data_IF_277177502860
#
_entry.id   IF_277177502860
#
_cell.length_a   1.000
_cell.length_b   1.000
_cell.length_c   1.000
_cell.angle_alpha   90.00
_cell.angle_beta   90.00
_cell.angle_gamma   90.00
#
_symmetry.space_group_name_H-M   'P 1'
#
loop_
_entity.id
_entity.type
_entity.pdbx_description
1 polymer ?
#
# COMPACT_ATOMS: atom_id res chain seq x y z
N UNK A 1 -12.13 26.39 -22.34
CA UNK A 1 -12.48 24.85 -22.26
C UNK A 1 -12.10 24.18 -20.89
N UNK A 2 -12.97 24.07 -19.63
CA UNK A 2 -12.56 23.63 -18.81
C UNK A 2 -13.40 22.21 -18.97
N UNK A 3 -12.05 21.33 -19.09
CA UNK A 3 -12.50 19.87 -19.07
C UNK A 3 -13.01 19.23 -17.75
N UNK A 4 -13.75 18.79 -17.76
CA UNK A 4 -14.69 18.23 -16.46
C UNK A 4 -13.70 17.07 -15.59
N UNK A 5 -12.28 16.70 -16.30
CA UNK A 5 -11.50 15.99 -16.31
C UNK A 5 -11.40 15.65 -14.28
N UNK A 6 -11.97 15.17 -13.76
CA UNK A 6 -11.97 14.99 -11.96
C UNK A 6 -10.54 14.79 -10.98
N UNK A 7 -9.38 15.11 -11.87
CA UNK A 7 -8.18 14.66 -11.84
C UNK A 7 -7.92 15.89 -10.82
N UNK A 8 -8.40 16.29 -9.48
CA UNK A 8 -7.87 17.48 -8.32
C UNK A 8 -7.29 16.31 -7.11
N UNK A 9 -7.62 15.35 -7.33
CA UNK A 9 -7.14 14.33 -6.44
C UNK A 9 -7.12 12.52 -6.41
N UNK A 10 -6.47 12.03 -5.19
CA UNK A 10 -5.83 10.72 -5.50
C UNK A 10 -7.44 10.06 -6.41
N UNK A 11 -7.05 9.17 -6.83
CA UNK A 11 -7.61 8.16 -7.74
C UNK A 11 -8.50 7.07 -6.76
N UNK A 12 -9.84 7.27 -6.52
CA UNK A 12 -10.68 6.79 -5.61
C UNK A 12 -10.37 5.04 -6.10
N UNK A 13 -10.92 3.93 -5.30
CA UNK A 13 -10.90 3.07 -5.13
C UNK A 13 -11.39 2.32 -6.30
N UNK A 14 -12.96 3.02 -6.09
CA UNK A 14 -14.07 1.96 -6.89
C UNK A 14 -13.41 2.66 -8.78
N UNK A 15 -12.33 3.25 -9.17
CA UNK A 15 -12.00 4.10 -10.37
C UNK A 15 -10.98 3.18 -10.47
N UNK A 16 -10.41 2.85 -9.78
CA UNK A 16 -8.99 1.99 -9.62
C UNK A 16 -9.91 0.51 -10.32
N UNK A 17 -10.68 0.14 -9.83
CA UNK A 17 -11.31 -1.09 -9.93
C UNK A 17 -11.38 -1.08 -11.47
N UNK A 18 -12.18 0.42 -11.53
CA UNK A 18 -12.63 0.52 -13.49
C UNK A 18 -11.69 0.02 -14.15
N UNK A 19 -10.30 1.25 -13.81
CA UNK A 19 -9.50 1.39 -14.71
C UNK A 19 -8.77 0.01 -14.94
N UNK A 20 -8.46 -0.83 -13.40
CA UNK A 20 -8.48 -2.33 -14.37
C UNK A 20 -8.78 -3.24 -14.99
N UNK A 21 -10.62 -3.40 -14.76
CA UNK A 21 -11.19 -4.22 -15.50
C UNK A 21 -10.65 -3.67 -17.18
N UNK A 22 -10.87 -1.84 -17.46
CA UNK A 22 -10.48 -1.37 -18.48
C UNK A 22 -9.06 -2.34 -19.30
N UNK A 23 -8.17 -1.99 -18.40
CA UNK A 23 -6.80 -2.53 -18.76
C UNK A 23 -6.89 -3.80 -19.17
N UNK A 24 -7.37 -4.90 -18.48
CA UNK A 24 -7.67 -6.13 -18.48
C UNK A 24 -8.47 -6.65 -19.67
N UNK A 25 -9.14 -6.08 -19.99
CA UNK A 25 -10.01 -5.96 -21.26
C UNK A 25 -9.25 -5.36 -22.61
N UNK A 26 -8.79 -4.45 -22.54
CA UNK A 26 -7.93 -4.05 -23.59
C UNK A 26 -6.23 -5.01 -23.87
N UNK A 27 -5.72 -5.61 -22.79
CA UNK A 27 -4.94 -6.66 -22.78
C UNK A 27 -5.10 -8.01 -23.41
N UNK A 28 -6.27 -8.42 -23.04
CA UNK A 28 -7.24 -9.74 -23.98
C UNK A 28 -7.33 -9.90 -25.52
N UNK A 29 -6.87 -8.47 -26.03
CA UNK A 29 -7.28 -8.28 -27.68
C UNK A 29 -5.55 -7.43 -28.03
N UNK A 30 -4.74 -8.11 -27.34
CA UNK A 30 -3.16 -7.42 -27.42
C UNK A 30 -2.43 -8.22 -28.61
N UNK A 31 -1.88 -7.36 -29.36
CA UNK A 31 -1.08 -8.12 -30.37
C UNK A 31 0.50 -8.76 -30.09
N UNK A 32 0.72 -8.57 -28.77
CA UNK A 32 1.95 -8.74 -28.45
C UNK A 32 3.14 -7.75 -28.70
N UNK A 33 2.80 -6.52 -29.45
CA UNK A 33 3.67 -5.21 -29.59
C UNK A 33 4.26 -4.62 -28.04
N UNK A 34 4.55 -3.72 -28.29
CA UNK A 34 5.16 -2.63 -27.30
C UNK A 34 4.60 -1.91 -26.62
N UNK A 35 2.97 -1.61 -27.24
CA UNK A 35 1.59 -0.90 -26.80
C UNK A 35 0.86 -2.42 -26.04
N UNK A 36 1.50 -3.90 -26.01
CA UNK A 36 0.96 -4.71 -25.15
C UNK A 36 1.46 -4.90 -23.65
N UNK A 37 2.84 -4.71 -23.71
CA UNK A 37 3.43 -5.01 -22.78
C UNK A 37 3.48 -3.62 -21.61
N UNK A 38 3.56 -2.36 -22.14
CA UNK A 38 3.18 -1.45 -21.71
C UNK A 38 1.70 -1.54 -21.09
N UNK A 39 0.43 -2.36 -21.36
CA UNK A 39 -0.89 -2.20 -20.80
C UNK A 39 -0.71 -3.24 -19.89
N UNK A 40 0.13 -4.42 -19.83
CA UNK A 40 0.26 -5.20 -18.87
C UNK A 40 0.73 -4.80 -17.90
N UNK A 41 2.27 -3.57 -17.69
CA UNK A 41 2.82 -3.46 -16.74
C UNK A 41 1.77 -2.20 -16.39
N UNK A 42 1.22 -1.40 -16.59
CA UNK A 42 -0.13 -0.69 -16.11
C UNK A 42 -1.10 -1.46 -15.31
N UNK A 43 -1.20 -2.79 -15.52
CA UNK A 43 -2.33 -3.50 -15.32
C UNK A 43 -1.67 -3.56 -13.71
N UNK A 44 -0.24 -4.16 -13.60
CA UNK A 44 0.35 -4.67 -13.03
C UNK A 44 0.42 -3.81 -11.48
N UNK A 45 0.83 -2.30 -12.43
CA UNK A 45 0.85 -1.01 -11.30
C UNK A 45 -0.24 -0.60 -11.18
N UNK A 46 -1.54 -1.03 -11.53
CA UNK A 46 -3.07 -0.41 -10.38
C UNK A 46 -3.10 -2.10 -9.57
N UNK A 47 -3.14 -3.50 -10.17
CA UNK A 47 -2.72 -4.45 -8.90
C UNK A 47 -2.50 -4.02 -7.71
N UNK A 48 -0.93 -3.70 -7.87
CA UNK A 48 0.08 -3.38 -6.67
C UNK A 48 -0.92 -1.95 -5.98
N UNK A 49 -1.34 -1.00 -6.48
CA UNK A 49 -1.88 0.25 -5.30
C UNK A 49 -3.34 -0.71 -5.16
N UNK A 50 -3.99 -1.27 -5.44
CA UNK A 50 -5.40 -1.86 -4.81
C UNK A 50 -4.79 -2.95 -3.75
N UNK A 51 -3.62 -3.70 -4.21
CA UNK A 51 -2.75 -4.66 -2.78
C UNK A 51 -2.46 -3.57 -1.64
N UNK A 52 -2.11 -2.53 -2.12
CA UNK A 52 -1.20 -1.29 -1.05
C UNK A 52 -2.42 -0.90 -0.45
N UNK A 53 -3.87 -0.14 -1.28
CA UNK A 53 -4.76 0.36 -0.60
C UNK A 53 -5.59 -0.45 0.63
N UNK A 54 -5.63 -1.51 0.21
CA UNK A 54 -6.31 -2.88 0.91
C UNK A 54 -5.51 -3.67 2.11
N UNK A 55 -4.31 -2.95 2.30
CA UNK A 55 -3.31 -3.77 2.96
C UNK A 55 -3.85 -3.94 4.59
N UNK A 56 -4.02 -4.78 5.40
CA UNK A 56 -4.63 -4.76 6.81
C UNK A 56 -3.49 -3.99 7.39
N UNK A 57 -3.36 -3.12 8.62
CA UNK A 57 -2.48 -2.55 9.37
C UNK A 57 -1.85 -4.03 10.17
N UNK A 58 -0.56 -3.88 10.34
CA UNK A 58 0.34 -4.63 11.29
C UNK A 58 0.15 -4.71 12.40
N UNK A 59 -0.18 -3.12 13.23
CA UNK A 59 -0.02 -3.16 14.51
C UNK A 59 -0.96 -1.79 14.50
N UNK A 60 -1.61 -1.23 15.47
CA UNK A 60 -2.01 -0.09 16.12
C UNK A 60 -1.91 0.58 17.51
N UNK A 61 -1.47 1.84 16.93
CA UNK A 61 -1.04 2.47 18.02
C UNK A 61 -1.91 3.01 19.09
N UNK A 62 -2.35 2.55 20.42
CA UNK A 62 -3.17 3.03 21.17
C UNK A 62 -3.35 4.02 22.08
N UNK A 63 -4.06 4.96 22.36
CA UNK A 63 -3.68 5.80 23.42
C UNK A 63 -3.92 4.82 24.95
N UNK A 64 -3.00 4.72 26.08
CA UNK A 64 -3.19 4.73 26.94
C UNK A 64 -3.77 5.73 28.33
N UNK A 65 -4.58 6.16 28.86
CA UNK A 65 -4.26 7.27 29.62
C UNK A 65 -4.78 6.65 31.10
N UNK A 66 -3.98 7.07 32.63
CA UNK A 66 -4.36 7.04 33.55
C UNK A 66 -4.14 7.90 34.12
N UNK A 67 -4.40 8.55 35.38
CA UNK A 67 -4.90 9.99 36.44
C UNK A 67 -3.30 9.51 36.68
N UNK A 68 -2.45 10.49 36.70
CA UNK A 68 -0.75 10.31 37.33
C UNK A 68 0.37 10.00 36.48
N UNK A 69 0.39 9.83 35.33
CA UNK A 69 1.17 8.45 34.64
C UNK A 69 1.12 9.17 33.66
N UNK A 70 2.28 9.57 33.00
CA UNK A 70 2.52 10.23 31.66
C UNK A 70 2.36 9.24 30.43
N UNK A 71 1.04 10.04 29.54
CA UNK A 71 0.57 9.28 28.20
C UNK A 71 1.49 8.53 27.54
N UNK A 72 1.62 6.94 27.81
CA UNK A 72 2.21 5.73 27.22
C UNK A 72 1.12 5.54 25.67
N UNK A 73 1.73 5.54 24.75
CA UNK A 73 0.71 5.05 23.33
C UNK A 73 1.39 3.33 23.15
N UNK A 74 0.77 2.93 23.85
CA UNK A 74 0.65 1.25 23.32
C UNK A 74 1.03 1.08 22.12
N UNK A 75 1.64 -0.09 21.49
CA UNK A 75 1.18 -1.03 20.13
C UNK A 75 0.83 -2.29 20.57
N UNK A 76 -0.59 -2.39 19.61
CA UNK A 76 -0.80 -3.44 19.58
C UNK A 76 -0.61 -4.02 17.99
N UNK A 77 -0.13 -5.55 18.15
CA UNK A 77 0.18 -6.05 17.25
C UNK A 77 -1.26 -6.90 16.58
N UNK A 78 -1.17 -6.68 15.22
CA UNK A 78 -2.28 -7.82 14.91
C UNK A 78 -1.63 -8.78 14.16
N UNK A 79 -0.62 -8.91 13.95
CA UNK A 79 0.26 -10.25 13.33
C UNK A 79 1.01 -10.99 14.32
N UNK A 80 0.97 -11.91 14.21
CA UNK A 80 1.67 -12.97 15.09
C UNK A 80 3.12 -12.94 14.34
N UNK A 81 3.34 -13.09 13.76
CA UNK A 81 4.51 -13.53 12.61
C UNK A 81 6.10 -12.34 12.79
N UNK A 82 5.46 -11.23 13.64
CA UNK A 82 7.04 -10.48 14.43
C UNK A 82 7.20 -11.13 15.39
N UNK A 83 8.42 -11.20 15.09
CA UNK A 83 9.89 -11.29 16.32
C UNK A 83 9.50 -9.97 17.62
N UNK A 84 9.28 -10.17 18.91
CA UNK A 84 9.36 -9.13 19.77
C UNK A 84 10.80 -8.51 19.69
N UNK A 85 10.92 -7.33 19.62
CA UNK A 85 11.77 -6.34 19.30
C UNK A 85 11.53 -4.93 19.62
N UNK A 86 13.06 -3.96 19.52
CA UNK A 86 12.51 -2.57 19.24
C UNK A 86 12.55 -2.29 17.95
N UNK A 87 11.29 -1.07 17.23
CA UNK A 87 11.11 -0.52 16.32
C UNK A 87 11.92 0.42 15.92
N UNK A 88 12.44 0.52 14.95
CA UNK A 88 13.58 1.55 14.42
C UNK A 88 12.73 1.78 13.08
N UNK A 89 13.12 3.62 12.90
CA UNK A 89 12.42 4.34 12.02
C UNK A 89 13.57 3.92 10.86
N UNK A 90 14.87 4.05 10.85
CA UNK A 90 15.49 3.69 10.01
C UNK A 90 16.62 2.79 10.88
N UNK A 91 16.97 1.53 9.60
CA UNK A 91 17.21 0.27 9.49
C UNK A 91 18.97 0.38 10.53
N UNK A 92 18.85 -0.37 11.54
CA UNK A 92 19.77 -0.12 12.39
C UNK A 92 21.29 -0.81 11.45
N UNK A 93 22.23 0.39 11.95
CA UNK A 93 23.93 -0.27 11.17
C UNK A 93 23.74 -1.91 11.41
N UNK A 94 23.64 -2.19 10.37
CA UNK A 94 24.32 -4.43 10.54
C UNK A 94 25.61 -4.01 11.09
N UNK A 95 25.73 -4.58 12.13
CA UNK A 95 26.73 -5.05 13.16
C UNK A 95 26.74 -6.58 12.77
N UNK A 96 28.29 -6.61 12.67
CA UNK A 96 29.14 -8.51 12.87
C UNK A 96 28.12 -9.62 13.19
N UNK A 97 27.30 -9.00 14.13
CA UNK A 97 26.67 -10.44 14.99
C UNK A 97 25.40 -10.82 14.15
N UNK A 98 25.21 -10.30 13.06
CA UNK A 98 23.62 -10.50 12.10
C UNK A 98 24.35 -11.39 11.38
N UNK A 99 25.57 -11.89 10.74
CA UNK A 99 25.77 -12.36 9.91
C UNK A 99 26.21 -14.23 10.29
#
# INVERSE_FOLDING_TARGET
>A
MTTNHPANGPVSLDRLHQIREHLLHDNQYSNGGNRAYILADMLKVVDEVLAGRNAEPVADVVAWHKEGEERTCDIRWRRFDVSPGPLYAVPPKLTSDNL
#
